data_IF_915168130231
#
_entry.id   IF_915168130231
#
_cell.length_a   1.000
_cell.length_b   1.000
_cell.length_c   1.000
_cell.angle_alpha   90.00
_cell.angle_beta   90.00
_cell.angle_gamma   90.00
#
_symmetry.space_group_name_H-M   'P 1'
#
loop_
_entity.id
_entity.type
_entity.pdbx_description
1 polymer ?
#
# COMPACT_ATOMS: atom_id res chain seq x y z
N UNK A 1 4.98 -11.22 -10.41
CA UNK A 1 4.81 -9.93 -9.88
C UNK A 1 3.72 -9.38 -10.12
N UNK A 2 2.93 -9.30 -8.93
CA UNK A 2 1.20 -9.13 -8.56
C UNK A 2 1.05 -7.40 -7.99
N UNK A 3 0.13 -6.84 -8.58
CA UNK A 3 -0.46 -5.92 -8.06
C UNK A 3 -1.63 -6.35 -6.38
N UNK A 4 -0.95 -5.21 -5.45
CA UNK A 4 -1.71 -5.79 -3.79
C UNK A 4 -2.22 -4.17 -3.64
N UNK A 5 -3.50 -4.21 -3.60
CA UNK A 5 -3.69 -2.90 -2.42
C UNK A 5 -4.05 -3.14 -1.24
N UNK A 6 -3.16 -2.42 -0.88
CA UNK A 6 -3.39 -2.32 0.78
C UNK A 6 -4.03 -1.38 1.36
N UNK A 7 -4.54 -1.67 2.20
CA UNK A 7 -5.64 -0.73 3.18
C UNK A 7 -4.98 -0.67 4.82
N UNK A 8 -4.51 0.35 5.42
CA UNK A 8 -4.39 0.47 6.75
C UNK A 8 -5.16 1.59 7.51
N UNK A 9 -4.62 2.15 8.49
CA UNK A 9 -4.80 3.04 8.99
C UNK A 9 -3.35 3.94 9.47
N UNK A 10 -3.03 5.15 9.20
CA UNK A 10 -2.13 6.19 9.72
C UNK A 10 -2.84 7.35 9.91
N UNK A 11 -2.24 7.51 11.65
CA UNK A 11 -2.58 9.23 12.41
C UNK A 11 -4.11 8.98 12.44
N UNK A 12 -4.46 7.81 12.36
CA UNK A 12 -6.03 7.97 12.85
C UNK A 12 -7.07 7.73 11.44
N UNK A 13 -6.33 7.73 9.99
CA UNK A 13 -6.83 8.04 8.69
C UNK A 13 -6.80 6.51 7.62
N UNK A 14 -7.69 5.86 7.90
CA UNK A 14 -7.60 5.55 6.82
C UNK A 14 -7.24 5.66 5.25
N UNK A 15 -5.96 4.82 5.17
CA UNK A 15 -5.19 4.93 3.49
C UNK A 15 -5.29 3.44 3.00
N UNK A 16 -4.93 3.76 1.30
CA UNK A 16 -5.10 2.89 0.69
C UNK A 16 -3.89 3.00 -0.15
N UNK A 17 -2.85 2.07 -0.53
CA UNK A 17 -1.88 2.24 -1.16
C UNK A 17 -2.04 0.78 -2.56
N UNK A 18 -1.50 1.49 -3.86
CA UNK A 18 -1.35 0.24 -4.99
C UNK A 18 0.42 -0.17 -4.98
N UNK A 19 0.07 -0.98 -5.40
CA UNK A 19 1.90 -1.87 -4.50
C UNK A 19 2.05 -2.46 -5.67
N UNK A 20 3.41 -2.65 -6.38
CA UNK A 20 3.40 -4.37 -7.08
C UNK A 20 4.75 -5.23 -6.02
N UNK A 21 4.44 -6.35 -5.95
CA UNK A 21 5.46 -7.14 -5.19
C UNK A 21 5.13 -8.75 -5.85
N UNK A 22 6.05 -9.11 -4.98
CA UNK A 22 6.18 -10.53 -5.12
C UNK A 22 4.99 -11.48 -4.60
N UNK A 23 4.38 -11.03 -3.56
CA UNK A 23 3.91 -12.04 -2.37
C UNK A 23 3.04 -10.95 -1.24
N UNK A 24 2.26 -11.04 -0.30
CA UNK A 24 1.43 -9.98 0.53
C UNK A 24 2.52 -9.45 1.24
N UNK A 25 3.33 -10.48 2.27
CA UNK A 25 4.70 -10.11 3.14
C UNK A 25 5.27 -9.09 2.42
N UNK A 26 5.49 -8.79 1.17
CA UNK A 26 6.92 -7.71 0.82
C UNK A 26 5.68 -6.66 0.15
N UNK A 27 4.22 -6.93 -0.06
CA UNK A 27 3.29 -5.59 -0.37
C UNK A 27 2.89 -5.22 0.95
N UNK A 28 2.89 -5.98 2.27
CA UNK A 28 2.91 -4.96 3.63
C UNK A 28 4.12 -4.50 4.11
N UNK A 29 5.62 -4.66 3.95
CA UNK A 29 6.55 -4.38 4.27
C UNK A 29 7.16 -3.01 3.10
N UNK A 30 6.62 -3.09 2.21
CA UNK A 30 6.33 -1.61 1.18
C UNK A 30 6.25 -0.46 2.25
N UNK A 31 4.32 -1.23 2.39
CA UNK A 31 3.61 0.24 3.46
C UNK A 31 3.85 0.47 4.78
N UNK A 32 5.06 -0.46 5.20
CA UNK A 32 4.67 -0.16 6.51
C UNK A 32 6.16 0.32 6.80
N UNK A 33 7.15 0.36 5.64
CA UNK A 33 8.40 1.10 5.71
C UNK A 33 8.44 2.50 5.46
N UNK A 34 7.67 3.33 5.30
CA UNK A 34 6.92 4.65 4.86
C UNK A 34 6.52 5.71 6.66
N UNK A 35 5.92 4.34 7.50
CA UNK A 35 5.34 4.87 8.89
C UNK A 35 6.66 4.35 9.81
N UNK A 36 7.13 5.92 10.38
CA UNK A 36 8.43 5.64 11.36
C UNK A 36 7.54 5.36 12.70
N UNK A 37 8.05 4.49 13.93
CA UNK A 37 7.25 4.14 15.24
C UNK A 37 6.14 4.95 15.83
N UNK A 38 6.73 6.34 15.65
CA UNK A 38 5.57 8.09 16.06
C UNK A 38 4.37 8.18 15.36
N UNK A 39 3.98 6.75 14.17
CA UNK A 39 2.86 7.13 12.71
C UNK A 39 2.15 5.97 13.31
N UNK A 40 0.91 6.01 14.19
CA UNK A 40 0.38 5.16 15.04
C UNK A 40 -0.13 4.00 13.34
N UNK A 41 0.48 3.50 13.19
CA UNK A 41 0.06 2.29 11.90
C UNK A 41 -0.57 1.26 12.28
N UNK A 42 -1.64 0.99 11.37
CA UNK A 42 -2.49 -0.35 12.06
C UNK A 42 -2.69 -0.95 10.79
N UNK A 43 -2.58 -1.96 10.30
CA UNK A 43 -2.77 -3.03 8.99
C UNK A 43 -4.18 -3.50 9.36
N UNK A 44 -5.12 -3.05 8.26
CA UNK A 44 -6.46 -3.75 7.92
C UNK A 44 -6.74 -4.66 6.91
N UNK A 45 -6.36 -4.70 5.89
CA UNK A 45 -6.53 -5.55 4.60
C UNK A 45 -5.45 -5.56 3.98
N UNK A 46 -4.75 -6.60 3.06
CA UNK A 46 -4.46 -6.72 1.59
C UNK A 46 -4.71 -7.75 0.89
N UNK A 47 -5.14 -6.89 -0.25
CA UNK A 47 -6.03 -8.11 -1.18
C UNK A 47 -5.08 -7.40 -3.13
N UNK A 48 -4.81 -8.80 -3.42
CA UNK A 48 -4.26 -8.95 -4.67
C UNK A 48 -5.60 -8.48 -6.12
N UNK A 49 -4.94 -7.49 -6.58
CA UNK A 49 -6.21 -6.98 -7.45
C UNK A 49 -5.22 -6.69 -9.31
N UNK A 50 -6.21 -6.48 -10.20
CA UNK A 50 -5.46 -6.52 -11.52
C UNK A 50 -5.62 -4.75 -11.14
N UNK A 51 -4.18 -4.08 -12.51
CA UNK A 51 -4.59 -2.92 -12.55
C UNK A 51 -5.34 -2.70 -13.61
N UNK A 52 -6.47 -2.54 -13.65
CA UNK A 52 -7.84 -1.78 -14.71
C UNK A 52 -7.68 -0.09 -14.56
N UNK A 53 -7.84 0.43 -15.67
CA UNK A 53 -7.99 1.89 -15.86
C UNK A 53 -9.42 2.23 -15.28
N UNK A 54 -9.97 1.72 -14.66
CA UNK A 54 -11.16 1.83 -13.80
C UNK A 54 -10.67 1.57 -12.53
N UNK A 55 -9.55 1.33 -11.84
CA UNK A 55 -8.96 1.54 -10.51
C UNK A 55 -7.85 2.39 -10.12
N UNK A 56 -7.88 2.85 -10.75
CA UNK A 56 -6.43 4.22 -10.99
C UNK A 56 -7.02 5.39 -10.37
N UNK A 57 -7.60 5.82 -9.07
CA UNK A 57 -8.28 6.81 -8.25
C UNK A 57 -7.04 8.49 -8.51
N UNK A 58 -5.72 7.76 -8.60
CA UNK A 58 -4.72 8.76 -8.70
C UNK A 58 -3.40 8.36 -8.61
N UNK A 59 -2.21 8.56 -9.11
CA UNK A 59 -1.00 7.54 -9.44
C UNK A 59 -0.15 8.70 -8.50
N UNK A 60 0.56 8.72 -7.31
CA UNK A 60 1.79 9.52 -7.38
C UNK A 60 2.89 8.77 -7.78
N UNK A 61 3.54 9.31 -8.58
CA UNK A 61 4.54 8.29 -8.92
C UNK A 61 5.38 8.65 -8.19
N UNK A 62 6.07 8.37 -6.90
CA UNK A 62 7.17 8.46 -6.31
C UNK A 62 8.41 7.39 -6.40
N UNK A 63 9.46 8.31 -7.36
CA UNK A 63 10.96 7.28 -8.33
C UNK A 63 11.71 7.53 -6.72
N UNK A 64 11.91 6.68 -6.16
CA UNK A 64 12.76 5.77 -5.39
C UNK A 64 14.47 5.84 -6.28
N UNK A 65 15.15 6.92 -5.69
CA UNK A 65 16.42 7.03 -6.60
C UNK A 65 17.91 5.78 -5.54
#
# INVERSE_FOLDING_TARGET
>A
MKVFRVIYFAKGFQRVSIVVAKNEEQAEKMVSKDFDRKDHYEFNRIQECELTTENIIHTEVIEIV
#
